data_IF_731841490048
#
_entry.id   IF_731841490048
#
_cell.length_a   1.000
_cell.length_b   1.000
_cell.length_c   1.000
_cell.angle_alpha   90.00
_cell.angle_beta   90.00
_cell.angle_gamma   90.00
#
_symmetry.space_group_name_H-M   'P 1'
#
loop_
_entity.id
_entity.type
_entity.pdbx_description
1 polymer ?
#
# COMPACT_ATOMS: atom_id res chain seq x y z
N UNK A 1 -26.28 6.22 -53.73
CA UNK A 1 -26.46 7.07 -54.37
C UNK A 1 -24.99 6.07 -55.53
N UNK A 2 -24.97 6.08 -57.11
CA UNK A 2 -24.36 5.47 -57.76
C UNK A 2 -23.44 6.87 -58.14
N UNK A 3 -22.51 7.56 -57.22
CA UNK A 3 -21.41 8.80 -58.10
C UNK A 3 -20.56 8.19 -57.94
N UNK A 4 -19.26 8.98 -58.76
CA UNK A 4 -18.00 8.86 -58.47
C UNK A 4 -17.42 10.15 -57.75
N UNK A 5 -16.72 9.17 -56.54
CA UNK A 5 -16.18 10.28 -55.56
C UNK A 5 -14.00 10.87 -56.14
N UNK A 6 -14.26 12.16 -56.19
CA UNK A 6 -12.87 12.40 -56.75
C UNK A 6 -11.84 12.60 -55.38
N UNK A 7 -10.73 12.43 -55.52
CA UNK A 7 -9.62 12.50 -54.13
C UNK A 7 -8.67 13.30 -54.98
N UNK A 8 -8.16 14.30 -55.21
CA UNK A 8 -6.94 15.16 -55.50
C UNK A 8 -6.64 15.96 -54.87
N UNK A 9 -4.98 15.84 -55.04
CA UNK A 9 -4.46 17.31 -53.83
C UNK A 9 -5.09 18.67 -54.00
N UNK A 10 -5.61 19.27 -55.11
CA UNK A 10 -6.60 20.39 -55.13
C UNK A 10 -7.50 20.62 -54.49
N UNK A 11 -8.07 19.09 -54.04
CA UNK A 11 -9.59 18.76 -53.00
C UNK A 11 -8.87 19.24 -51.57
N UNK A 12 -7.82 18.32 -51.39
CA UNK A 12 -7.38 18.68 -50.07
C UNK A 12 -6.98 19.92 -50.27
N UNK A 13 -6.61 20.95 -50.59
CA UNK A 13 -6.23 22.45 -50.76
C UNK A 13 -7.64 23.12 -50.61
N UNK A 14 -8.56 22.75 -51.32
CA UNK A 14 -9.78 23.42 -51.20
C UNK A 14 -10.54 22.90 -49.94
N UNK A 15 -10.36 21.63 -49.33
CA UNK A 15 -10.93 21.74 -48.00
C UNK A 15 -9.86 22.16 -46.54
N UNK A 16 -8.52 22.55 -46.81
CA UNK A 16 -7.70 23.76 -46.66
C UNK A 16 -8.29 24.93 -46.23
N UNK A 17 -8.40 25.39 -47.20
CA UNK A 17 -9.71 26.71 -47.26
C UNK A 17 -10.55 26.75 -46.55
N UNK A 18 -12.15 26.05 -46.81
CA UNK A 18 -12.93 25.77 -46.32
C UNK A 18 -12.81 25.59 -44.91
N UNK A 19 -11.93 24.78 -44.13
CA UNK A 19 -11.77 24.86 -42.33
C UNK A 19 -11.21 25.97 -42.56
N UNK A 20 -9.96 27.18 -42.83
CA UNK A 20 -9.61 28.06 -42.39
C UNK A 20 -10.44 28.94 -42.68
N UNK A 21 -11.55 29.36 -42.93
CA UNK A 21 -12.85 30.31 -42.91
C UNK A 21 -14.28 29.82 -42.81
N UNK A 22 -13.86 28.03 -42.11
CA UNK A 22 -15.33 27.60 -41.46
C UNK A 22 -16.15 28.63 -40.39
N UNK A 23 -15.46 29.60 -39.79
CA UNK A 23 -15.97 30.64 -38.95
C UNK A 23 -16.91 31.55 -39.27
N UNK A 24 -16.32 31.84 -40.56
CA UNK A 24 -17.07 33.31 -41.48
C UNK A 24 -18.59 32.16 -42.57
N UNK A 25 -18.08 30.75 -42.41
CA UNK A 25 -19.12 29.50 -43.33
C UNK A 25 -20.57 29.41 -42.40
N UNK A 26 -19.92 29.11 -41.09
CA UNK A 26 -20.73 28.18 -39.76
C UNK A 26 -21.49 29.74 -39.82
N UNK A 27 -22.35 31.02 -40.01
CA UNK A 27 -23.50 31.94 -39.58
C UNK A 27 -23.98 31.48 -38.64
N UNK A 28 -23.99 31.28 -37.16
CA UNK A 28 -24.97 31.20 -36.33
C UNK A 28 -24.66 30.54 -35.48
N UNK A 29 -23.13 29.83 -35.04
CA UNK A 29 -22.23 28.70 -34.13
C UNK A 29 -21.68 29.89 -33.91
N UNK A 30 -21.73 30.45 -32.41
CA UNK A 30 -20.31 30.96 -31.63
C UNK A 30 -18.87 30.26 -31.12
N UNK A 31 -18.03 30.62 -31.48
CA UNK A 31 -16.83 30.14 -31.77
C UNK A 31 -16.06 29.64 -30.41
N UNK A 32 -16.71 29.78 -29.52
CA UNK A 32 -16.50 29.08 -27.78
C UNK A 32 -17.29 27.61 -27.88
N UNK A 33 -18.81 27.79 -28.72
CA UNK A 33 -19.35 26.51 -28.57
C UNK A 33 -18.70 24.96 -29.52
N UNK A 34 -18.02 25.86 -30.72
CA UNK A 34 -17.60 24.90 -31.51
C UNK A 34 -16.39 24.98 -31.14
N UNK A 35 -15.69 25.38 -30.24
CA UNK A 35 -14.24 24.90 -29.21
C UNK A 35 -14.69 23.54 -28.71
N UNK A 36 -15.68 24.16 -27.55
CA UNK A 36 -16.35 23.66 -26.51
C UNK A 36 -16.96 21.83 -27.31
N UNK A 37 -17.80 21.75 -28.29
CA UNK A 37 -18.52 20.71 -29.32
C UNK A 37 -16.86 19.96 -29.28
N UNK A 38 -15.71 20.38 -29.99
CA UNK A 38 -14.32 19.77 -30.53
C UNK A 38 -13.86 19.27 -29.65
N UNK A 39 -13.64 19.94 -28.16
CA UNK A 39 -13.28 19.40 -26.91
C UNK A 39 -14.04 18.12 -26.29
N UNK A 40 -15.52 18.55 -26.31
CA UNK A 40 -16.19 17.63 -26.04
C UNK A 40 -15.76 16.34 -26.83
N UNK A 41 -15.92 15.98 -28.23
CA UNK A 41 -15.95 15.27 -29.09
C UNK A 41 -14.40 14.89 -29.48
N UNK A 42 -13.56 15.07 -29.09
CA UNK A 42 -11.74 14.59 -28.26
C UNK A 42 -12.17 14.26 -27.71
N UNK A 43 -12.65 14.57 -26.01
CA UNK A 43 -12.64 13.78 -25.03
C UNK A 43 -13.38 12.52 -25.15
N UNK A 44 -14.29 12.45 -25.98
CA UNK A 44 -15.48 11.23 -25.93
C UNK A 44 -14.52 9.91 -27.12
N UNK A 45 -14.27 10.32 -28.01
CA UNK A 45 -13.35 9.82 -28.57
C UNK A 45 -12.24 8.99 -28.32
N UNK A 46 -10.93 9.94 -27.17
CA UNK A 46 -10.26 9.62 -26.58
C UNK A 46 -10.35 8.23 -25.97
N UNK A 47 -11.62 8.76 -24.73
CA UNK A 47 -11.96 8.29 -23.92
C UNK A 47 -12.92 6.44 -24.56
N UNK A 48 -12.92 6.37 -25.62
CA UNK A 48 -13.54 5.35 -26.25
C UNK A 48 -12.12 4.59 -27.03
N UNK A 49 -11.10 4.84 -27.37
CA UNK A 49 -10.18 4.56 -27.98
C UNK A 49 -9.45 4.28 -27.17
N UNK A 50 -9.13 4.58 -25.49
CA UNK A 50 -8.51 4.26 -24.56
C UNK A 50 -9.03 3.27 -23.64
N UNK A 51 -10.15 3.13 -24.35
CA UNK A 51 -11.23 1.99 -23.48
C UNK A 51 -11.27 2.16 -21.92
N UNK A 52 -11.08 3.50 -21.57
CA UNK A 52 -11.51 3.92 -20.08
C UNK A 52 -10.49 3.04 -19.39
N UNK A 53 -9.62 3.73 -19.43
CA UNK A 53 -8.82 3.61 -18.64
C UNK A 53 -8.09 2.62 -17.29
N UNK A 54 -7.88 1.90 -16.86
CA UNK A 54 -8.27 1.08 -15.85
C UNK A 54 -7.27 1.87 -14.10
N UNK A 55 -6.53 2.52 -14.65
CA UNK A 55 -5.59 3.66 -13.63
C UNK A 55 -6.99 4.54 -13.08
N UNK A 56 -7.81 4.25 -13.40
CA UNK A 56 -9.17 4.93 -12.10
C UNK A 56 -9.80 4.24 -11.69
N UNK A 57 -9.74 2.95 -11.63
CA UNK A 57 -10.87 1.92 -11.24
C UNK A 57 -9.83 1.58 -10.02
N UNK A 58 -8.90 1.25 -10.07
CA UNK A 58 -7.98 1.24 -9.07
C UNK A 58 -7.65 2.42 -7.90
N UNK A 59 -7.81 3.46 -8.12
CA UNK A 59 -7.86 4.63 -7.49
C UNK A 59 -8.93 4.05 -6.12
N UNK A 60 -10.18 4.02 -6.75
CA UNK A 60 -11.20 3.76 -6.04
C UNK A 60 -11.22 2.65 -4.83
N UNK A 61 -10.47 1.51 -5.53
CA UNK A 61 -10.13 0.55 -4.39
C UNK A 61 -9.31 1.31 -3.22
N UNK A 62 -8.33 1.71 -3.31
CA UNK A 62 -7.76 2.56 -2.75
C UNK A 62 -8.54 3.22 -1.49
N UNK A 63 -9.30 4.52 -2.14
CA UNK A 63 -10.28 5.15 -1.44
C UNK A 63 -11.39 4.41 -0.52
N UNK A 64 -12.20 3.25 -1.27
CA UNK A 64 -12.65 2.05 0.02
C UNK A 64 -12.39 1.35 0.82
N UNK A 65 -10.83 0.62 0.68
CA UNK A 65 -10.08 0.57 1.61
C UNK A 65 -9.68 1.63 2.82
N UNK A 66 -9.15 2.60 2.50
CA UNK A 66 -8.75 3.47 3.31
C UNK A 66 -10.22 3.66 4.30
N UNK A 67 -11.55 4.22 3.35
CA UNK A 67 -12.85 4.33 4.18
C UNK A 67 -13.01 3.19 5.46
N UNK A 68 -12.61 1.52 4.36
CA UNK A 68 -12.70 0.54 5.57
C UNK A 68 -12.13 0.71 6.58
N UNK A 69 -10.82 1.08 6.83
CA UNK A 69 -10.16 1.02 7.97
C UNK A 69 -10.68 2.34 8.50
N UNK A 70 -11.03 3.15 8.26
CA UNK A 70 -11.51 4.69 9.11
C UNK A 70 -12.51 4.32 9.54
N UNK A 71 -13.20 3.52 8.91
CA UNK A 71 -14.75 2.81 9.92
C UNK A 71 -14.82 2.11 10.79
N UNK A 72 -13.68 0.81 10.53
CA UNK A 72 -13.59 -0.09 11.69
C UNK A 72 -12.98 1.05 12.61
N UNK A 73 -11.80 2.19 12.59
CA UNK A 73 -11.42 2.57 14.29
C UNK A 73 -12.80 3.86 14.71
N UNK A 74 -13.72 4.42 13.71
CA UNK A 74 -14.37 5.02 14.54
C UNK A 74 -16.16 4.53 14.42
N UNK A 75 -16.29 3.15 14.04
CA UNK A 75 -17.01 2.45 14.99
C UNK A 75 -16.71 2.06 16.22
N UNK A 76 -15.52 1.38 16.46
CA UNK A 76 -14.65 0.96 17.55
C UNK A 76 -15.04 2.30 18.40
N UNK A 77 -14.67 3.57 18.46
CA UNK A 77 -14.84 4.79 19.23
C UNK A 77 -16.04 4.86 19.24
N UNK A 78 -17.12 4.62 18.86
CA UNK A 78 -19.09 4.63 18.82
C UNK A 78 -19.05 3.41 20.05
N UNK A 79 -18.38 2.74 19.79
CA UNK A 79 -18.58 1.19 20.18
C UNK A 79 -18.31 1.21 21.85
N UNK A 80 -17.28 2.14 22.03
CA UNK A 80 -16.70 2.32 23.37
C UNK A 80 -17.30 3.56 24.22
N UNK A 81 -18.20 4.90 23.32
CA UNK A 81 -18.59 5.86 24.24
C UNK A 81 -20.12 5.50 24.06
N UNK A 82 -20.52 4.42 23.83
CA UNK A 82 -22.20 3.71 24.09
C UNK A 82 -21.63 3.50 25.30
N UNK A 83 -20.94 2.55 25.33
CA UNK A 83 -20.80 1.41 26.83
C UNK A 83 -20.49 2.46 27.87
N UNK A 84 -19.47 3.51 27.55
CA UNK A 84 -19.12 4.55 28.49
C UNK A 84 -20.76 5.31 29.18
N UNK A 85 -21.64 5.46 27.87
CA UNK A 85 -22.97 6.20 28.20
C UNK A 85 -23.60 5.88 28.93
N UNK A 86 -23.56 4.53 28.57
CA UNK A 86 -25.06 3.70 29.19
C UNK A 86 -24.76 2.76 30.37
N UNK A 87 -23.42 2.86 30.53
CA UNK A 87 -22.61 2.18 31.93
C UNK A 87 -23.10 3.12 32.89
N UNK A 88 -23.76 4.22 32.84
CA UNK A 88 -23.98 5.20 34.15
C UNK A 88 -25.61 4.73 34.77
N UNK A 89 -26.70 4.12 33.39
CA UNK A 89 -27.95 3.40 33.82
C UNK A 89 -27.25 2.05 34.44
N UNK A 90 -27.05 0.99 33.30
CA UNK A 90 -26.66 -0.39 33.90
C UNK A 90 -25.29 -0.75 33.24
N UNK A 91 -24.56 -0.68 34.38
CA UNK A 91 -22.76 -1.02 34.52
C UNK A 91 -22.83 -2.17 34.31
N UNK A 92 -23.87 -3.83 34.83
CA UNK A 92 -22.94 -4.33 34.85
C UNK A 92 -23.47 -5.15 33.54
N UNK A 93 -24.32 -4.32 32.69
CA UNK A 93 -24.20 -4.87 31.05
C UNK A 93 -22.94 -5.08 30.46
N UNK A 94 -22.04 -3.71 31.15
CA UNK A 94 -20.99 -3.61 30.25
C UNK A 94 -20.24 -4.71 30.73
N UNK A 95 -20.28 -5.75 31.86
CA UNK A 95 -19.52 -6.84 32.11
C UNK A 95 -19.75 -8.09 31.44
N UNK A 96 -21.13 -8.05 31.78
CA UNK A 96 -21.97 -9.61 31.18
C UNK A 96 -21.31 -9.75 29.26
N UNK A 97 -22.10 -8.29 28.34
CA UNK A 97 -21.67 -8.50 27.53
C UNK A 97 -20.64 -8.20 26.81
N UNK A 98 -19.35 -9.11 26.59
CA UNK A 98 -18.13 -8.65 25.95
C UNK A 98 -18.12 -8.36 24.25
N UNK A 99 -19.39 -9.13 23.46
CA UNK A 99 -19.65 -8.73 22.24
C UNK A 99 -20.16 -6.81 22.03
N UNK A 100 -19.24 -6.28 21.33
CA UNK A 100 -20.58 -4.72 21.31
C UNK A 100 -21.54 -4.69 20.07
N UNK A 101 -21.38 -5.74 19.41
CA UNK A 101 -22.67 -5.54 18.42
C UNK A 101 -23.96 -5.95 19.36
N UNK A 102 -24.09 -6.93 19.88
CA UNK A 102 -24.98 -7.51 20.62
C UNK A 102 -25.21 -6.46 21.75
N UNK A 103 -24.62 -5.92 22.27
CA UNK A 103 -24.49 -4.82 23.59
C UNK A 103 -25.66 -4.04 22.77
N UNK A 104 -24.79 -3.02 21.99
CA UNK A 104 -25.84 -2.32 21.03
C UNK A 104 -27.54 -2.52 20.47
N UNK A 105 -27.58 -3.52 20.22
CA UNK A 105 -28.50 -4.35 20.04
C UNK A 105 -29.43 -4.47 20.98
N UNK A 106 -29.21 -5.13 22.05
CA UNK A 106 -29.61 -4.92 23.18
C UNK A 106 -30.46 -3.55 23.80
N UNK A 107 -29.77 -2.74 24.04
CA UNK A 107 -29.87 -1.65 24.13
C UNK A 107 -30.69 -0.64 23.48
N UNK A 108 -30.81 -1.07 22.20
CA UNK A 108 -32.03 -0.76 21.16
C UNK A 108 -33.37 -1.39 21.59
N UNK A 109 -33.52 -2.94 21.83
CA UNK A 109 -34.73 -3.05 22.16
C UNK A 109 -34.93 -2.52 23.63
N UNK A 110 -34.42 -2.51 24.10
CA UNK A 110 -34.51 -2.24 25.79
C UNK A 110 -34.75 -1.12 26.31
N UNK A 111 -33.91 0.18 26.33
CA UNK A 111 -34.30 1.18 26.53
C UNK A 111 -33.92 1.36 28.18
N UNK A 112 -35.04 1.11 28.82
CA UNK A 112 -35.13 1.48 30.21
C UNK A 112 -34.41 0.15 31.01
N UNK A 113 -34.46 0.10 32.60
CA UNK A 113 -33.89 -1.01 33.26
C UNK A 113 -35.44 -1.96 33.20
N UNK A 114 -36.44 -1.12 33.52
CA UNK A 114 -37.69 -1.18 34.08
C UNK A 114 -38.55 -2.46 32.94
N UNK A 115 -38.21 -2.29 31.21
CA UNK A 115 -38.60 -2.73 30.65
C UNK A 115 -37.92 -4.59 30.20
N UNK A 116 -36.60 -4.31 30.81
CA UNK A 116 -35.89 -5.84 30.80
C UNK A 116 -36.86 -6.90 31.32
N UNK A 117 -37.77 -6.85 32.35
CA UNK A 117 -38.82 -7.65 32.53
C UNK A 117 -39.75 -8.47 31.46
N UNK A 118 -40.14 -7.50 30.62
CA UNK A 118 -41.18 -7.49 29.40
C UNK A 118 -40.50 -8.03 28.43
N UNK A 119 -39.21 -7.41 27.74
CA UNK A 119 -38.38 -7.76 26.82
C UNK A 119 -38.02 -9.19 26.29
N UNK A 120 -38.51 -9.89 25.51
CA UNK A 120 -37.63 -10.88 24.73
C UNK A 120 -36.18 -10.89 24.53
N UNK A 121 -35.43 -11.57 24.17
CA UNK A 121 -33.82 -11.14 24.08
C UNK A 121 -33.13 -12.09 23.14
N UNK A 122 -34.22 -13.12 23.25
CA UNK A 122 -33.62 -14.61 22.33
C UNK A 122 -33.05 -14.40 21.10
N UNK A 123 -33.35 -13.58 20.32
CA UNK A 123 -32.58 -13.33 18.98
C UNK A 123 -31.59 -12.03 18.62
N UNK A 124 -30.82 -12.24 19.96
CA UNK A 124 -29.70 -11.48 20.35
C UNK A 124 -28.71 -12.23 20.79
N UNK A 125 -29.40 -12.64 21.84
CA UNK A 125 -28.68 -13.41 23.39
C UNK A 125 -29.01 -14.87 23.21
N UNK A 126 -27.92 -14.89 23.82
CA UNK A 126 -28.39 -16.97 24.51
C UNK A 126 -28.63 -16.79 25.49
N UNK A 127 -29.79 -17.85 25.80
CA UNK A 127 -30.69 -17.57 27.15
C UNK A 127 -29.72 -17.52 27.96
N UNK A 128 -28.63 -18.34 28.62
CA UNK A 128 -28.25 -18.42 29.58
C UNK A 128 -27.15 -16.96 29.69
N UNK A 129 -26.86 -16.13 28.86
CA UNK A 129 -26.97 -14.53 29.15
C UNK A 129 -28.23 -13.85 29.07
N UNK A 130 -28.97 -13.88 28.39
CA UNK A 130 -30.28 -13.31 28.80
C UNK A 130 -30.42 -13.49 30.49
N UNK A 131 -30.60 -14.71 30.85
CA UNK A 131 -31.20 -14.50 32.35
C UNK A 131 -30.35 -13.87 33.30
N UNK A 132 -28.70 -14.00 32.68
CA UNK A 132 -27.65 -13.57 33.96
C UNK A 132 -28.03 -11.58 33.54
N UNK A 133 -28.38 -10.96 32.32
CA UNK A 133 -28.76 -9.81 32.48
C UNK A 133 -29.81 -9.51 32.90
N UNK A 134 -30.95 -10.54 33.02
CA UNK A 134 -32.45 -10.03 33.71
C UNK A 134 -32.21 -10.13 35.01
N UNK A 135 -31.69 -11.31 35.78
CA UNK A 135 -31.06 -11.02 36.77
C UNK A 135 -30.22 -9.56 37.87
N UNK A 136 -28.97 -9.57 37.00
CA UNK A 136 -28.10 -8.17 36.65
C UNK A 136 -29.29 -6.93 36.93
N UNK A 137 -30.27 -6.55 36.08
CA UNK A 137 -31.12 -5.54 35.78
C UNK A 137 -31.95 -5.51 37.23
N UNK A 138 -32.39 -6.19 38.20
CA UNK A 138 -33.00 -6.38 39.34
C UNK A 138 -31.73 -5.82 40.15
N UNK A 139 -31.00 -6.65 40.53
CA UNK A 139 -29.81 -6.27 41.29
C UNK A 139 -28.75 -5.07 40.92
N UNK A 140 -29.22 -4.28 39.65
CA UNK A 140 -27.83 -3.07 39.21
C UNK A 140 -27.98 -2.12 40.10
N UNK A 141 -26.60 -1.13 40.54
CA UNK A 141 -26.35 -0.42 40.62
C UNK A 141 -26.22 1.07 40.30
N UNK A 142 -26.86 0.98 38.88
CA UNK A 142 -26.89 2.32 38.33
C UNK A 142 -27.52 3.35 38.24
N UNK A 143 -27.93 4.80 37.72
CA UNK A 143 -28.77 5.66 38.07
C UNK A 143 -30.15 5.91 37.16
N UNK A 144 -30.75 6.23 37.49
CA UNK A 144 -32.09 6.17 36.56
C UNK A 144 -31.87 7.28 35.63
N UNK A 145 -32.52 7.56 34.74
CA UNK A 145 -31.97 8.33 33.45
C UNK A 145 -32.80 8.99 33.09
N UNK A 146 -32.99 10.05 31.99
CA UNK A 146 -34.46 10.38 31.65
C UNK A 146 -34.90 9.99 30.38
N UNK A 147 -36.15 9.79 29.74
CA UNK A 147 -36.50 9.37 28.33
C UNK A 147 -35.68 9.89 27.07
N UNK A 148 -35.57 11.28 27.53
CA UNK A 148 -34.89 12.09 26.58
C UNK A 148 -33.38 11.68 26.40
N UNK A 149 -32.76 11.26 27.59
CA UNK A 149 -31.26 10.75 26.78
C UNK A 149 -31.35 9.46 26.50
N UNK A 150 -32.46 8.55 27.37
CA UNK A 150 -32.20 7.65 26.82
C UNK A 150 -32.65 7.23 24.80
N UNK A 151 -33.52 8.16 24.96
CA UNK A 151 -33.99 8.21 23.22
C UNK A 151 -32.61 8.97 22.64
N UNK A 152 -32.13 9.53 23.17
CA UNK A 152 -30.74 9.75 22.40
C UNK A 152 -29.61 8.79 22.47
N UNK A 153 -29.66 8.12 23.07
CA UNK A 153 -28.73 6.63 23.68
C UNK A 153 -29.47 5.63 22.26
N UNK A 154 -30.15 5.54 21.90
CA UNK A 154 -31.09 4.61 21.61
C UNK A 154 -31.18 5.05 19.76
N UNK A 155 -31.13 6.49 19.17
CA UNK A 155 -30.71 7.58 18.15
C UNK A 155 -29.29 7.01 17.78
N UNK A 156 -28.44 7.20 18.91
CA UNK A 156 -27.01 6.53 18.57
C UNK A 156 -26.61 4.99 18.62
N UNK A 157 -27.00 4.38 19.01
CA UNK A 157 -27.38 2.64 18.80
C UNK A 157 -27.64 2.23 17.42
N UNK A 158 -28.77 3.04 16.97
CA UNK A 158 -29.68 2.75 15.56
C UNK A 158 -28.11 3.33 14.34
N UNK A 159 -27.45 4.15 14.61
CA UNK A 159 -26.57 5.05 13.78
C UNK A 159 -25.20 4.01 13.78
N UNK A 160 -24.92 3.50 15.09
CA UNK A 160 -23.62 2.69 14.58
C UNK A 160 -23.92 1.64 14.14
N UNK A 161 -25.33 0.86 14.35
CA UNK A 161 -26.21 -0.53 13.45
C UNK A 161 -26.25 -0.16 12.03
N UNK A 162 -26.33 1.14 11.08
CA UNK A 162 -26.80 1.31 10.16
C UNK A 162 -24.94 1.69 10.05
N UNK A 163 -23.92 1.92 10.67
CA UNK A 163 -22.65 2.04 10.07
C UNK A 163 -22.05 0.82 10.20
N UNK A 164 -22.27 -0.13 10.55
CA UNK A 164 -21.84 -1.70 10.64
C UNK A 164 -22.16 -1.92 9.17
N UNK A 165 -24.00 -2.50 8.90
CA UNK A 165 -24.48 -2.69 7.83
C UNK A 165 -23.62 -1.98 6.71
N UNK A 166 -23.62 -0.30 6.59
CA UNK A 166 -23.01 -0.25 5.35
C UNK A 166 -21.42 -0.23 5.41
N UNK A 167 -20.63 -0.74 6.53
CA UNK A 167 -19.52 -1.18 6.61
C UNK A 167 -19.12 -2.33 5.94
N UNK A 168 -20.20 -3.71 6.13
CA UNK A 168 -20.78 -4.68 5.19
C UNK A 168 -20.97 -5.00 3.70
N UNK A 169 -21.67 -3.78 3.03
CA UNK A 169 -22.06 -3.76 2.15
C UNK A 169 -20.49 -2.80 1.69
N UNK A 170 -19.81 -2.27 2.15
CA UNK A 170 -18.80 -1.60 1.50
C UNK A 170 -17.81 -2.92 1.43
N UNK A 171 -17.38 -3.58 2.37
CA UNK A 171 -16.61 -5.06 2.16
C UNK A 171 -17.09 -6.01 1.09
N UNK A 172 -18.32 -5.79 0.53
CA UNK A 172 -18.68 -6.68 -0.40
C UNK A 172 -18.92 -6.06 -1.88
N UNK A 173 -18.56 -4.68 -1.55
CA UNK A 173 -18.43 -3.75 -3.05
C UNK A 173 -17.08 -4.22 -3.11
N UNK A 174 -15.83 -3.73 -2.48
CA UNK A 174 -14.78 -4.09 -1.92
C UNK A 174 -14.35 -5.53 -2.68
N UNK A 175 -14.93 -6.34 -2.63
CA UNK A 175 -14.69 -8.22 -3.02
C UNK A 175 -14.77 -8.29 -4.31
N UNK A 176 -16.17 -7.29 -4.77
CA UNK A 176 -16.66 -7.39 -6.33
C UNK A 176 -15.90 -6.78 -7.07
N UNK A 177 -15.25 -5.47 -6.65
CA UNK A 177 -14.24 -4.20 -7.40
C UNK A 177 -12.89 -5.24 -7.55
N UNK A 178 -12.70 -6.00 -6.79
CA UNK A 178 -11.22 -7.05 -6.61
C UNK A 178 -11.50 -7.66 -7.35
N UNK A 179 -12.20 -8.46 -7.17
CA UNK A 179 -12.20 -9.60 -8.67
C UNK A 179 -12.38 -9.15 -9.89
N UNK A 180 -13.00 -7.96 -10.29
CA UNK A 180 -13.07 -7.31 -11.40
C UNK A 180 -11.87 -6.40 -11.83
N UNK A 181 -10.73 -6.17 -11.14
CA UNK A 181 -9.26 -5.70 -11.46
C UNK A 181 -8.12 -6.79 -10.93
N UNK A 182 -8.34 -7.28 -10.12
CA UNK A 182 -7.16 -8.13 -10.13
C UNK A 182 -7.45 -9.68 -9.45
N UNK A 183 -7.88 -10.57 -10.13
CA UNK A 183 -8.50 -11.55 -9.99
C UNK A 183 -7.23 -12.85 -9.57
N UNK A 184 -5.92 -12.66 -10.24
CA UNK A 184 -4.90 -13.85 -9.85
C UNK A 184 -4.40 -13.37 -8.41
N UNK A 185 -4.34 -11.80 -8.38
CA UNK A 185 -3.85 -11.68 -6.29
C UNK A 185 -4.80 -11.78 -5.30
N UNK A 186 -6.25 -11.64 -5.92
CA UNK A 186 -7.38 -12.44 -5.07
C UNK A 186 -7.17 -13.57 -4.62
N UNK A 187 -7.30 -14.74 -5.68
CA UNK A 187 -7.02 -15.82 -5.53
C UNK A 187 -5.89 -16.48 -4.59
N UNK A 188 -4.70 -15.78 -4.30
CA UNK A 188 -3.43 -15.99 -3.69
C UNK A 188 -3.36 -15.37 -2.64
N UNK A 189 -4.04 -13.97 -2.17
CA UNK A 189 -4.18 -13.30 -1.05
C UNK A 189 -4.82 -13.36 0.31
N UNK A 190 -5.71 -13.32 -0.99
CA UNK A 190 -7.48 -12.60 -0.28
C UNK A 190 -7.78 -11.36 -0.38
N UNK A 191 -8.93 -10.91 -0.73
CA UNK A 191 -9.78 -9.75 -0.81
C UNK A 191 -9.02 -8.43 -0.47
N UNK A 192 -9.22 -9.10 0.94
CA UNK A 192 -8.58 -7.58 2.10
C UNK A 192 -7.30 -7.43 1.94
N UNK A 193 -6.22 -8.32 2.12
CA UNK A 193 -5.11 -8.18 1.80
C UNK A 193 -4.38 -7.96 0.47
N UNK A 194 -5.37 -7.97 -0.56
CA UNK A 194 -4.78 -7.94 -1.99
C UNK A 194 -5.66 -6.18 -1.87
N UNK A 195 -6.25 -5.88 -1.47
CA UNK A 195 -6.98 -4.14 -1.14
C UNK A 195 -5.97 -3.31 -0.56
N UNK A 196 -5.58 -3.97 0.58
CA UNK A 196 -4.36 -3.26 1.16
C UNK A 196 -3.07 -2.99 0.74
N UNK A 197 -2.94 -4.39 0.19
CA UNK A 197 -1.17 -4.18 -0.83
C UNK A 197 -1.62 -3.07 -1.76
N UNK A 198 -2.39 -2.65 -2.64
CA UNK A 198 -2.55 -1.73 -3.38
C UNK A 198 -2.88 -0.26 -3.25
N UNK A 199 -3.80 -0.43 -1.80
CA UNK A 199 -3.60 1.44 -1.21
C UNK A 199 -2.60 1.54 -0.71
N UNK A 200 -1.30 0.63 -0.12
CA UNK A 200 -0.15 1.11 0.28
C UNK A 200 1.01 1.40 -0.62
N UNK A 201 0.79 0.93 -1.73
CA UNK A 201 1.11 0.80 -2.91
C UNK A 201 0.74 2.06 -3.74
N UNK A 202 -0.87 2.80 -3.72
CA UNK A 202 -1.64 3.66 -4.10
C UNK A 202 -1.83 3.54 -5.45
N UNK A 203 -1.50 2.65 -6.05
CA UNK A 203 -2.19 2.08 -7.22
C UNK A 203 -1.60 0.52 -8.08
N UNK A 204 -2.57 0.09 -8.57
CA UNK A 204 -1.99 -1.53 -8.75
C UNK A 204 -1.06 -1.45 -9.90
N UNK A 205 -0.46 -0.69 -10.26
CA UNK A 205 0.40 -0.63 -12.01
C UNK A 205 1.62 -0.51 -10.93
N UNK A 206 1.47 0.21 -9.60
CA UNK A 206 2.65 0.94 -8.77
C UNK A 206 3.03 -0.75 -7.55
N UNK A 207 1.87 -1.32 -7.31
CA UNK A 207 2.33 -2.29 -7.00
C UNK A 207 2.97 -3.60 -8.06
N UNK A 208 2.74 -3.55 -8.90
CA UNK A 208 2.91 -4.36 -10.28
C UNK A 208 5.00 -4.06 -10.33
N UNK A 209 4.96 -2.79 -10.13
CA UNK A 209 6.53 -2.60 -10.45
C UNK A 209 7.32 -2.88 -9.42
N UNK A 210 6.94 -3.20 -8.04
CA UNK A 210 7.88 -3.34 -7.16
C UNK A 210 8.31 -4.98 -7.23
N UNK A 211 9.32 -5.26 -6.80
CA UNK A 211 10.07 -6.54 -6.52
C UNK A 211 9.63 -7.30 -5.28
N UNK A 212 9.43 -8.46 -5.64
CA UNK A 212 8.65 -9.22 -4.63
C UNK A 212 9.44 -9.72 -3.01
N UNK A 213 10.68 -9.05 -2.94
CA UNK A 213 11.03 -8.59 -1.89
C UNK A 213 10.20 -7.79 -1.01
N UNK A 214 9.89 -6.36 -1.32
CA UNK A 214 9.50 -5.02 -1.15
C UNK A 214 7.96 -5.39 -0.72
N UNK A 215 7.16 -5.98 -1.60
CA UNK A 215 5.97 -7.56 -1.73
C UNK A 215 5.59 -7.65 -0.63
N UNK A 216 6.67 -8.55 0.14
CA UNK A 216 7.06 -9.22 1.31
C UNK A 216 7.07 -8.84 2.41
N UNK A 217 7.48 -7.36 2.69
CA UNK A 217 7.72 -6.54 3.91
C UNK A 217 7.17 -5.38 3.83
N UNK A 218 5.95 -5.22 2.93
CA UNK A 218 5.11 -4.25 2.42
C UNK A 218 4.69 -3.73 4.03
N UNK A 219 4.54 -2.43 5.06
CA UNK A 219 3.72 -1.99 5.94
C UNK A 219 4.38 -2.51 7.02
N UNK A 220 5.82 -3.11 6.68
CA UNK A 220 6.24 -3.31 8.05
C UNK A 220 7.89 -2.04 7.92
N UNK A 221 7.27 -1.29 7.18
CA UNK A 221 8.91 -0.46 6.88
C UNK A 221 9.45 0.33 8.33
N UNK A 222 8.32 0.74 9.01
CA UNK A 222 9.06 1.42 10.00
C UNK A 222 9.89 0.58 10.91
N UNK A 223 9.66 -1.11 10.97
CA UNK A 223 10.40 -2.08 11.39
C UNK A 223 11.83 -2.29 10.81
N UNK A 224 11.69 -2.14 9.08
CA UNK A 224 12.70 -2.44 8.59
C UNK A 224 13.53 -1.22 8.19
N UNK A 225 13.59 -0.27 8.53
CA UNK A 225 14.82 1.00 8.40
C UNK A 225 15.25 1.04 9.80
N UNK A 226 14.51 0.95 10.98
CA UNK A 226 15.07 0.66 12.06
C UNK A 226 15.80 -0.54 12.43
N UNK A 227 15.72 -1.79 11.82
CA UNK A 227 16.15 -3.24 12.28
C UNK A 227 18.10 -2.52 10.90
N UNK A 228 17.39 -1.73 10.26
CA UNK A 228 18.92 -1.54 8.97
C UNK A 228 19.30 -0.89 9.57
N UNK A 229 19.13 0.04 9.95
CA UNK A 229 19.75 0.97 11.40
C UNK A 229 20.58 0.79 11.80
N UNK A 230 20.03 -0.07 12.81
CA UNK A 230 20.44 -0.16 14.19
C UNK A 230 21.74 -2.23 13.85
N UNK A 231 21.54 -2.44 12.59
CA UNK A 231 21.93 -3.32 11.47
C UNK A 231 21.82 -4.89 12.21
N UNK A 232 20.31 -4.89 13.27
CA UNK A 232 19.63 -5.52 13.94
C UNK A 232 18.81 -6.75 12.68
N UNK A 233 18.23 -7.90 12.88
CA UNK A 233 17.38 -8.61 12.18
C UNK A 233 16.02 -7.89 11.48
N UNK A 234 15.91 -7.76 10.50
CA UNK A 234 14.70 -7.63 9.16
C UNK A 234 12.89 -8.14 9.88
N UNK A 235 12.14 -7.63 9.47
CA UNK A 235 10.83 -8.67 9.89
C UNK A 235 10.58 -8.98 8.53
N UNK A 236 10.34 -10.49 8.63
CA UNK A 236 10.61 -11.31 7.51
C UNK A 236 9.07 -11.41 6.88
N UNK A 237 8.21 -10.75 7.41
CA UNK A 237 6.83 -10.58 6.76
C UNK A 237 6.28 -8.98 7.20
N UNK A 238 5.20 -8.60 6.25
CA UNK A 238 4.22 -7.55 6.39
C UNK A 238 2.79 -7.59 6.23
N UNK A 239 2.17 -7.03 6.03
CA UNK A 239 1.16 -7.23 5.47
C UNK A 239 0.20 -8.49 5.36
N UNK A 240 1.22 -8.71 4.39
CA UNK A 240 1.46 -10.51 3.59
C UNK A 240 0.92 -11.49 4.98
N UNK A 241 1.22 -11.37 5.95
CA UNK A 241 1.23 -12.16 7.36
C UNK A 241 -0.18 -12.57 7.72
N UNK A 242 -1.11 -11.75 7.00
CA UNK A 242 -2.60 -12.01 7.32
C UNK A 242 -3.48 -12.92 5.88
N UNK A 243 -2.75 -12.70 4.56
CA UNK A 243 -2.85 -13.61 4.21
C UNK A 243 -3.28 -15.13 4.42
N UNK A 244 -4.24 -15.84 4.07
CA UNK A 244 -5.24 -17.35 4.61
C UNK A 244 -3.33 -18.61 4.59
N UNK A 245 -3.65 -18.42 3.78
CA UNK A 245 -2.24 -19.48 3.40
C UNK A 245 -1.09 -19.03 4.57
N UNK A 246 -0.45 -18.06 4.81
CA UNK A 246 0.47 -17.68 6.00
C UNK A 246 -0.02 -17.75 6.91
N UNK A 247 -1.43 -17.68 7.50
CA UNK A 247 -2.56 -17.76 8.43
C UNK A 247 -2.06 -19.22 9.55
N UNK A 248 -2.58 -20.20 7.93
CA UNK A 248 -1.98 -21.60 8.21
C UNK A 248 -1.13 -21.95 8.89
N UNK A 249 0.13 -21.41 7.68
CA UNK A 249 1.35 -22.22 8.02
C UNK A 249 1.99 -22.24 9.69
N UNK A 250 2.78 -23.73 9.90
CA UNK A 250 3.43 -23.45 11.33
C UNK A 250 4.47 -22.44 11.13
N UNK A 251 4.45 -21.89 12.52
CA UNK A 251 5.63 -20.44 12.87
C UNK A 251 6.75 -20.29 12.40
N UNK A 252 7.46 -21.62 12.68
CA UNK A 252 8.82 -21.74 11.67
C UNK A 252 9.21 -22.01 10.35
N UNK A 253 7.96 -22.15 9.64
CA UNK A 253 7.70 -22.25 7.71
C UNK A 253 7.01 -21.02 7.59
N UNK A 254 6.21 -19.75 8.37
CA UNK A 254 5.79 -18.93 8.18
C UNK A 254 6.23 -17.66 6.93
N UNK A 255 7.51 -17.68 7.27
CA UNK A 255 8.57 -16.74 6.81
C UNK A 255 8.99 -17.40 5.38
N UNK A 256 9.01 -18.70 5.32
CA UNK A 256 9.43 -19.47 3.93
C UNK A 256 8.54 -19.45 2.99
N UNK A 257 7.04 -19.31 3.57
CA UNK A 257 5.40 -19.80 2.61
C UNK A 257 5.43 -17.93 2.03
N UNK A 258 5.51 -16.93 3.89
CA UNK A 258 5.36 -15.23 3.27
C UNK A 258 6.27 -15.15 1.60
N UNK A 259 7.48 -15.33 1.43
CA UNK A 259 8.62 -15.10 0.78
C UNK A 259 8.07 -15.93 -0.66
N UNK A 260 7.81 -17.34 -0.58
CA UNK A 260 7.13 -18.09 -2.01
C UNK A 260 5.41 -16.94 -2.21
N UNK A 261 5.08 -16.88 -1.40
CA UNK A 261 3.89 -16.20 -1.82
C UNK A 261 3.85 -14.71 -2.12
N UNK A 262 4.72 -14.13 -1.43
CA UNK A 262 4.99 -12.72 -2.18
C UNK A 262 5.70 -13.04 -3.70
N UNK A 263 6.65 -13.96 -4.16
CA UNK A 263 6.88 -14.13 -5.04
C UNK A 263 5.85 -14.82 -6.24
N UNK A 264 4.82 -14.86 -5.87
CA UNK A 264 3.63 -15.56 -6.65
C UNK A 264 2.54 -14.47 -7.02
N UNK A 265 2.44 -13.44 -5.82
CA UNK A 265 1.75 -12.47 -5.62
C UNK A 265 2.18 -11.36 -6.60
N UNK A 266 3.42 -11.18 -6.48
CA UNK A 266 4.32 -9.95 -7.47
C UNK A 266 4.83 -10.41 -9.05
N UNK A 267 4.07 -11.70 -9.29
CA UNK A 267 3.92 -12.18 -10.70
C UNK A 267 2.34 -12.17 -11.08
N UNK A 268 1.66 -12.50 -10.32
CA UNK A 268 0.16 -12.43 -10.40
C UNK A 268 -0.39 -10.78 -10.46
N UNK A 269 0.41 -10.16 -9.72
CA UNK A 269 -0.30 -7.93 -9.85
C UNK A 269 0.18 -8.21 -11.16
N UNK A 270 1.62 -8.20 -11.46
CA UNK A 270 2.18 -8.21 -13.22
C UNK A 270 1.19 -8.71 -14.34
N UNK A 271 0.47 -9.61 -14.14
CA UNK A 271 -0.18 -9.90 -15.11
C UNK A 271 -1.81 -9.39 -15.17
N UNK A 272 -2.08 -9.36 -13.66
CA UNK A 272 -3.67 -8.27 -13.41
C UNK A 272 -3.07 -7.18 -14.06
N UNK A 273 -2.25 -6.47 -13.81
CA UNK A 273 -1.52 -4.73 -13.97
C UNK A 273 -1.45 -4.68 -15.53
N UNK A 274 -0.99 -5.86 -16.56
CA UNK A 274 -0.21 -5.79 -18.10
C UNK A 274 -1.24 -6.91 -18.72
N UNK A 275 -1.46 -7.88 -17.94
CA UNK A 275 -2.84 -8.72 -19.37
C UNK A 275 -3.36 -8.00 -20.20
N UNK A 276 -3.79 -8.07 -21.13
CA UNK A 276 -5.18 -7.53 -21.50
C UNK A 276 -6.46 -8.61 -21.55
N UNK A 277 -6.05 -9.83 -20.98
CA UNK A 277 -7.11 -10.54 -21.30
C UNK A 277 -7.09 -10.88 -19.53
N UNK A 278 -8.04 -10.87 -18.64
CA UNK A 278 -8.52 -10.05 -17.36
C UNK A 278 -9.10 -12.28 -16.63
N UNK A 279 -8.12 -12.94 -16.76
CA UNK A 279 -8.10 -14.92 -16.39
C UNK A 279 -7.50 -15.30 -14.90
N UNK A 280 -8.17 -15.72 -14.69
CA UNK A 280 -8.21 -16.56 -12.76
C UNK A 280 -7.47 -17.50 -12.65
N UNK A 281 -6.89 -17.99 -13.95
CA UNK A 281 -6.00 -19.20 -14.22
C UNK A 281 -4.52 -19.32 -13.62
N UNK A 282 -3.91 -18.10 -13.64
CA UNK A 282 -2.69 -18.04 -13.12
C UNK A 282 -2.85 -18.04 -11.56
N UNK A 283 -3.47 -17.24 -10.89
CA UNK A 283 -4.05 -17.31 -9.32
C UNK A 283 -4.21 -18.73 -9.04
N UNK A 284 -5.25 -19.50 -9.69
CA UNK A 284 -5.49 -20.88 -9.14
C UNK A 284 -4.08 -21.71 -9.37
N UNK A 285 -3.54 -21.77 -10.33
CA UNK A 285 -2.24 -22.44 -10.75
C UNK A 285 -1.38 -22.19 -10.38
N UNK A 286 -0.83 -20.87 -9.44
CA UNK A 286 0.33 -20.84 -8.51
C UNK A 286 -0.46 -21.18 -6.63
N UNK A 287 -1.50 -20.79 -6.44
CA UNK A 287 -2.22 -21.07 -5.29
C UNK A 287 -1.95 -22.67 -5.18
N UNK A 288 -2.18 -23.79 -6.06
CA UNK A 288 -1.94 -25.09 -5.89
C UNK A 288 -0.64 -25.14 -5.54
N UNK A 289 0.52 -24.83 -6.61
CA UNK A 289 2.21 -24.85 -6.56
C UNK A 289 2.29 -24.42 -4.96
N UNK A 290 1.41 -23.33 -4.31
CA UNK A 290 2.07 -23.11 -3.44
C UNK A 290 1.43 -23.78 -1.94
N UNK A 291 0.15 -23.78 -2.22
CA UNK A 291 -0.74 -25.11 -1.30
C UNK A 291 0.19 -26.59 -1.11
N UNK A 292 0.50 -27.29 -2.37
CA UNK A 292 1.32 -28.17 -2.42
C UNK A 292 2.52 -28.46 -1.75
N UNK A 293 3.42 -26.84 -1.80
CA UNK A 293 4.61 -26.22 -1.35
C UNK A 293 4.83 -26.10 0.26
N UNK A 294 3.66 -25.37 1.04
CA UNK A 294 3.27 -25.78 2.48
C UNK A 294 3.44 -27.20 3.09
N UNK A 295 2.20 -27.99 2.22
CA UNK A 295 2.43 -29.29 2.53
C UNK A 295 3.74 -30.15 2.59
N UNK A 296 4.84 -30.14 1.83
CA UNK A 296 5.78 -30.21 1.81
C UNK A 296 7.03 -30.27 2.87
N UNK A 297 6.30 -28.35 3.37
CA UNK A 297 6.95 -27.86 4.56
C UNK A 297 6.75 -28.32 6.08
N UNK A 298 5.32 -28.68 5.65
CA UNK A 298 4.43 -29.59 7.18
C UNK A 298 4.85 -30.52 7.63
N UNK A 299 4.81 -31.69 6.46
CA UNK A 299 5.38 -33.12 6.41
C UNK A 299 6.35 -33.11 7.10
N UNK A 300 7.24 -31.96 7.61
CA UNK A 300 8.47 -31.61 8.01
C UNK A 300 9.52 -32.50 7.39
N UNK A 301 9.65 -32.49 5.76
CA UNK A 301 10.34 -33.21 4.82
C UNK A 301 11.27 -33.96 5.54
N UNK A 302 11.29 -34.97 5.82
CA UNK A 302 12.37 -36.44 6.30
C UNK A 302 13.01 -36.73 5.52
N UNK A 303 13.43 -36.04 5.06
CA UNK A 303 14.60 -36.53 3.62
C UNK A 303 16.19 -35.70 4.06
N UNK A 304 16.62 -36.39 5.47
CA UNK A 304 17.85 -37.00 5.33
C UNK A 304 18.16 -38.14 4.05
N UNK A 305 18.13 -38.19 3.02
CA UNK A 305 17.76 -38.91 1.74
C UNK A 305 19.33 -39.48 2.30
N UNK A 306 19.82 -40.42 2.88
CA UNK A 306 21.42 -40.90 3.22
C UNK A 306 21.28 -41.96 2.13
N UNK A 307 21.86 -42.16 1.33
CA UNK A 307 22.12 -43.01 0.47
C UNK A 307 21.82 -43.42 -0.31
N UNK A 308 20.24 -43.20 -0.53
CA UNK A 308 19.39 -43.95 -2.21
C UNK A 308 19.81 -43.28 -3.73
N UNK A 309 20.64 -44.09 -4.00
CA UNK A 309 21.03 -43.68 -5.41
C UNK A 309 20.10 -43.67 -6.54
N UNK A 310 19.15 -43.21 -6.59
CA UNK A 310 18.20 -42.58 -7.83
C UNK A 310 18.86 -41.86 -8.64
N UNK A 311 18.90 -43.19 -9.76
CA UNK A 311 20.13 -42.55 -10.84
C UNK A 311 19.32 -41.84 -11.64
N UNK A 312 18.83 -40.99 -11.85
CA UNK A 312 18.19 -40.35 -12.30
C UNK A 312 19.31 -39.58 -13.50
N UNK A 313 19.34 -40.05 -14.71
CA UNK A 313 20.37 -39.84 -16.05
C UNK A 313 20.66 -38.27 -16.26
N UNK A 314 21.15 -37.54 -15.47
CA UNK A 314 21.45 -36.10 -16.10
C UNK A 314 22.53 -36.12 -17.26
N UNK A 315 21.93 -36.59 -18.44
CA UNK A 315 22.60 -36.04 -19.58
C UNK A 315 23.25 -34.90 -19.73
N UNK A 316 24.48 -35.17 -19.76
CA UNK A 316 25.64 -33.74 -20.11
C UNK A 316 25.01 -33.39 -21.36
N UNK A 317 24.74 -32.19 -20.76
CA UNK A 317 24.28 -30.73 -22.38
C UNK A 317 25.28 -30.76 -22.51
N UNK A 318 26.34 -31.80 -23.85
CA UNK A 318 27.12 -31.10 -24.34
C UNK A 318 26.40 -30.02 -25.57
N UNK A 319 26.83 -28.49 -25.11
CA UNK A 319 26.95 -27.42 -25.82
C UNK A 319 27.64 -27.71 -27.47
N UNK A 320 26.88 -28.39 -28.11
CA UNK A 320 27.45 -28.68 -29.76
C UNK A 320 26.99 -27.13 -30.24
N UNK A 321 28.18 -26.19 -29.93
CA UNK A 321 27.85 -25.19 -30.74
C UNK A 321 28.71 -25.54 -32.42
N UNK A 322 27.81 -25.48 -33.32
CA UNK A 322 28.27 -25.75 -34.81
C UNK A 322 28.53 -24.42 -35.18
N UNK A 323 29.75 -24.46 -34.73
CA UNK A 323 30.33 -23.24 -35.40
C UNK A 323 30.75 -23.50 -37.19
N UNK A 324 29.88 -23.23 -37.74
CA UNK A 324 30.30 -23.79 -39.07
C UNK A 324 31.49 -23.01 -40.06
N UNK A 325 32.60 -23.23 -39.35
CA UNK A 325 34.08 -22.62 -40.23
C UNK A 325 33.95 -23.68 -41.42
N UNK A 326 34.51 -22.25 -42.15
CA UNK A 326 33.96 -22.71 -43.76
C UNK A 326 34.97 -23.22 -43.98
N UNK A 327 35.01 -24.24 -44.23
CA UNK A 327 36.04 -25.51 -45.37
C UNK A 327 36.81 -24.78 -46.53
N UNK A 328 37.70 -23.96 -46.76
CA UNK A 328 38.34 -23.21 -47.60
C UNK A 328 38.95 -24.44 -48.44
N UNK A 329 39.60 -25.73 -47.90
CA UNK A 329 39.66 -26.70 -48.73
C UNK A 329 38.80 -27.74 -49.53
N UNK A 330 37.54 -27.07 -49.59
CA UNK A 330 36.31 -27.98 -49.95
C UNK A 330 36.10 -26.57 -51.13
N UNK A 331 36.19 -25.60 -51.31
CA UNK A 331 36.30 -24.62 -52.19
C UNK A 331 37.32 -24.53 -53.25
N UNK A 332 37.72 -25.21 -53.84
CA UNK A 332 39.10 -25.66 -54.63
C UNK A 332 39.00 -27.00 -56.07
N UNK A 333 38.44 -26.06 -57.09
CA UNK A 333 38.08 -26.92 -58.01
C UNK A 333 38.88 -27.64 -59.23
N UNK A 334 40.37 -27.97 -58.47
CA UNK A 334 41.31 -28.59 -59.22
C UNK A 334 41.39 -30.22 -58.08
N UNK A 335 41.89 -30.86 -58.98
CA UNK A 335 41.62 -32.50 -58.64
C UNK A 335 43.07 -32.71 -57.99
N UNK A 336 42.97 -33.45 -57.02
CA UNK A 336 44.00 -33.47 -56.45
C UNK A 336 45.20 -34.78 -57.16
N UNK A 337 46.12 -34.75 -57.20
CA UNK A 337 47.12 -35.63 -57.17
C UNK A 337 47.76 -36.20 -55.96
N UNK A 338 47.47 -37.87 -55.33
CA UNK A 338 48.53 -37.87 -54.09
C UNK A 338 49.64 -38.19 -53.89
N UNK A 339 50.36 -37.65 -52.95
CA UNK A 339 51.65 -38.19 -52.24
C UNK A 339 51.20 -38.57 -50.73
N UNK A 340 52.11 -39.78 -50.33
CA UNK A 340 52.23 -39.51 -48.97
C UNK A 340 53.73 -39.23 -48.72
N UNK A 341 53.90 -38.70 -47.33
CA UNK A 341 55.15 -39.33 -46.86
C UNK A 341 54.81 -39.29 -45.31
N UNK A 342 55.12 -40.31 -44.61
CA UNK A 342 55.85 -40.49 -43.28
C UNK A 342 56.79 -39.53 -42.11
N UNK A 343 56.88 -38.81 -41.08
CA UNK A 343 57.71 -39.82 -39.93
C UNK A 343 57.34 -39.16 -38.83
N UNK A 344 57.26 -39.97 -37.94
CA UNK A 344 57.81 -39.39 -36.18
C UNK A 344 58.95 -38.83 -35.87
N UNK A 345 59.21 -38.36 -35.28
CA UNK A 345 58.91 -38.20 -33.54
C UNK A 345 59.32 -36.93 -33.11
N UNK A 346 59.28 -37.30 -31.86
CA UNK A 346 59.84 -36.74 -30.40
C UNK A 346 59.88 -35.00 -30.35
N UNK A 347 60.13 -34.54 -28.92
CA UNK A 347 59.92 -33.16 -28.65
C UNK A 347 61.31 -33.11 -27.06
N UNK A 348 61.75 -32.31 -26.43
CA UNK A 348 61.08 -30.83 -26.55
C UNK A 348 62.98 -30.08 -26.35
N UNK A 349 62.47 -28.92 -25.68
CA UNK A 349 63.25 -27.63 -25.56
C UNK A 349 63.76 -26.53 -26.40
N UNK A 350 63.63 -25.35 -25.82
CA UNK A 350 64.44 -24.43 -26.98
C UNK A 350 65.44 -24.10 -26.22
N UNK A 351 66.28 -22.89 -26.71
CA UNK A 351 65.56 -21.09 -27.64
C UNK A 351 66.89 -21.07 -28.59
N UNK A 352 66.31 -19.81 -29.48
CA UNK A 352 66.98 -18.80 -29.09
C UNK A 352 67.13 -17.99 -30.69
N UNK A 353 66.88 -16.57 -30.70
CA UNK A 353 67.11 -15.54 -31.53
C UNK A 353 67.35 -15.58 -33.20
N UNK A 354 66.45 -14.84 -33.98
CA UNK A 354 67.28 -13.89 -34.43
C UNK A 354 65.78 -12.55 -35.32
N UNK A 355 65.76 -11.66 -34.53
CA UNK A 355 66.25 -9.95 -34.11
C UNK A 355 65.59 -9.43 -35.33
N UNK A 356 65.18 -8.54 -35.55
CA UNK A 356 64.91 -7.05 -35.82
C UNK A 356 63.66 -6.45 -34.82
N UNK A 357 63.68 -5.90 -34.04
CA UNK A 357 64.65 -4.53 -33.60
C UNK A 357 64.84 -2.86 -34.23
N UNK A 358 63.98 -2.30 -33.18
CA UNK A 358 63.64 -0.93 -32.85
C UNK A 358 62.28 -0.69 -31.84
N UNK A 359 63.31 -0.88 -30.62
CA UNK A 359 63.66 0.19 -29.56
C UNK A 359 63.50 1.85 -29.95
N UNK A 360 63.18 2.40 -28.77
CA UNK A 360 63.87 2.37 -27.93
C UNK A 360 62.41 1.85 -26.71
N UNK A 361 62.13 1.56 -25.62
CA UNK A 361 62.77 1.62 -24.35
C UNK A 361 62.80 3.05 -23.55
N UNK A 362 62.57 2.80 -21.73
CA UNK A 362 62.64 2.00 -20.92
C UNK A 362 61.86 2.26 -19.80
N UNK A 363 61.25 1.65 -18.90
CA UNK A 363 61.36 1.57 -17.65
C UNK A 363 61.03 2.82 -16.60
N UNK A 364 60.61 1.99 -15.08
CA UNK A 364 60.12 0.83 -14.41
C UNK A 364 58.93 1.74 -13.33
N UNK A 365 58.64 1.21 -12.45
CA UNK A 365 59.09 0.26 -11.44
C UNK A 365 57.83 -0.46 -10.87
N UNK A 366 57.40 -1.83 -10.17
CA UNK A 366 56.46 -2.41 -9.87
C UNK A 366 57.23 -4.00 -9.23
N UNK A 367 57.25 -4.23 -8.05
CA UNK A 367 55.93 -4.71 -7.42
C UNK A 367 56.09 -4.78 -5.71
N UNK A 368 55.15 -5.07 -5.31
CA UNK A 368 54.94 -5.48 -3.83
C UNK A 368 55.47 -7.25 -3.55
N UNK A 369 55.46 -7.61 -2.15
CA UNK A 369 54.93 -8.11 -1.21
C UNK A 369 54.81 -8.08 0.31
N UNK A 370 53.89 -7.96 0.97
CA UNK A 370 53.59 -8.50 2.61
C UNK A 370 54.43 -8.26 3.79
N UNK A 371 53.58 -7.83 4.82
CA UNK A 371 53.88 -8.03 6.52
C UNK A 371 54.36 -7.68 7.54
N UNK A 372 53.91 -7.20 8.78
CA UNK A 372 53.90 -7.23 9.71
C UNK A 372 55.14 -6.12 10.38
N UNK A 373 54.59 -5.49 11.87
CA UNK A 373 55.01 -4.65 12.96
C UNK A 373 55.63 -3.84 13.21
N UNK A 374 55.30 -2.65 13.68
CA UNK A 374 55.50 -1.91 14.74
C UNK A 374 56.54 -0.83 14.65
N UNK A 375 56.74 0.09 15.41
CA UNK A 375 57.59 1.18 15.53
C UNK A 375 58.26 2.34 14.59
N UNK A 376 58.64 3.91 14.72
CA UNK A 376 57.76 4.95 16.10
C UNK A 376 58.55 6.13 15.83
N UNK A 377 58.02 7.48 15.89
CA UNK A 377 58.21 8.38 15.45
C UNK A 377 58.46 8.98 14.16
N UNK A 378 58.19 10.27 13.67
CA UNK A 378 57.74 11.10 13.83
C UNK A 378 57.36 11.96 12.77
N UNK A 379 57.31 13.72 13.15
CA UNK A 379 57.16 14.40 13.67
C UNK A 379 56.35 15.69 13.11
N UNK A 380 56.09 16.51 14.14
CA UNK A 380 55.58 18.41 13.62
C UNK A 380 54.24 18.54 12.49
N UNK A 381 53.24 19.71 12.72
CA UNK A 381 52.76 20.65 13.90
C UNK A 381 51.43 20.92 13.09
N UNK A 382 50.41 21.24 14.25
CA UNK A 382 50.39 22.24 15.08
C UNK A 382 49.63 21.69 16.50
N UNK A 383 49.77 22.20 17.31
CA UNK A 383 48.62 22.17 18.77
C UNK A 383 48.20 23.39 19.16
N UNK A 384 47.29 23.28 20.00
CA UNK A 384 46.78 22.74 21.14
C UNK A 384 45.05 23.77 21.67
N UNK A 385 43.65 23.55 22.25
CA UNK A 385 43.86 22.92 23.68
C UNK A 385 42.20 22.15 23.45
N UNK A 386 41.98 20.70 23.52
CA UNK A 386 41.83 20.34 25.13
C UNK A 386 40.49 21.00 25.53
N UNK A 387 39.74 20.28 26.59
CA UNK A 387 40.07 18.76 27.11
C UNK A 387 38.57 18.38 27.20
N UNK A 388 38.15 16.58 27.13
CA UNK A 388 37.86 16.02 27.72
C UNK A 388 36.25 15.96 28.36
N UNK A 389 35.55 14.68 28.48
CA UNK A 389 35.23 13.52 28.11
C UNK A 389 33.96 13.36 28.49
N UNK A 390 32.64 12.31 28.44
CA UNK A 390 32.68 10.94 27.99
C UNK A 390 32.69 10.68 29.51
N UNK A 391 31.60 9.13 30.44
CA UNK A 391 30.71 8.94 29.57
C UNK A 391 29.52 8.22 30.88
N UNK A 392 28.38 8.13 30.16
CA UNK A 392 27.77 6.97 30.97
C UNK A 392 27.54 7.62 32.39
N UNK A 393 26.78 6.20 33.51
CA UNK A 393 25.99 5.28 32.89
C UNK A 393 24.53 4.62 33.61
N UNK A 394 24.54 3.92 34.51
CA UNK A 394 22.69 3.20 34.46
C UNK A 394 22.48 3.66 35.68
N UNK A 395 21.26 3.00 36.04
CA UNK A 395 20.89 2.84 37.52
C UNK A 395 20.16 3.07 38.66
N UNK A 396 19.30 2.67 38.98
CA UNK A 396 18.21 2.42 39.84
C UNK A 396 18.70 3.94 41.61
N UNK A 397 17.58 3.91 42.01
CA UNK A 397 17.15 4.17 43.49
C UNK A 397 17.64 4.91 44.89
N UNK A 398 16.58 5.64 45.18
CA UNK A 398 16.84 6.54 46.40
C UNK A 398 17.28 7.46 46.34
N UNK A 399 16.86 8.84 46.47
CA UNK A 399 17.87 9.84 47.37
C UNK A 399 16.91 10.15 48.38
N UNK A 400 17.26 9.23 49.73
CA UNK A 400 16.54 9.80 51.16
C UNK A 400 16.93 10.35 51.50
N UNK A 401 17.13 12.02 51.96
CA UNK A 401 17.53 13.14 52.48
C UNK A 401 18.97 13.96 52.56
N UNK A 402 19.45 14.86 53.11
CA UNK A 402 18.73 15.75 53.16
C UNK A 402 19.59 17.25 53.36
N UNK A 403 19.75 18.72 53.17
CA UNK A 403 19.89 19.37 53.57
C UNK A 403 19.35 21.11 52.47
N UNK A 404 18.65 21.73 52.55
CA UNK A 404 18.25 22.48 53.94
C UNK A 404 19.21 23.12 54.71
N UNK A 405 18.75 24.63 54.64
CA UNK A 405 17.82 25.28 54.31
C UNK A 405 18.06 27.09 54.53
N UNK A 406 16.56 27.77 54.70
CA UNK A 406 16.61 29.16 54.60
C UNK A 406 16.83 30.15 53.98
N UNK A 407 16.01 31.04 53.33
CA UNK A 407 14.74 31.51 54.17
C UNK A 407 13.72 32.57 53.23
N UNK A 408 12.53 32.46 52.93
CA UNK A 408 11.43 33.06 53.97
C UNK A 408 11.51 34.90 53.50
N UNK A 409 10.64 35.18 53.27
CA UNK A 409 9.09 35.05 53.38
C UNK A 409 8.43 36.38 52.39
N UNK A 410 6.92 36.45 52.21
CA UNK A 410 5.90 35.92 52.95
C UNK A 410 4.73 35.17 51.88
N UNK A 411 3.42 34.76 51.19
CA UNK A 411 2.67 34.70 52.45
C UNK A 411 1.73 36.78 52.12
N UNK A 412 0.72 36.24 51.92
CA UNK A 412 -0.72 35.96 52.53
C UNK A 412 -2.07 36.07 51.74
N UNK A 413 -3.09 35.45 51.76
CA UNK A 413 -4.54 35.93 51.51
C UNK A 413 -5.12 36.04 50.02
N UNK A 414 -6.35 36.46 49.77
CA UNK A 414 -7.79 35.47 49.82
C UNK A 414 -8.45 36.21 48.61
N UNK A 415 -9.57 35.47 48.73
CA UNK A 415 -11.41 35.75 47.79
C UNK A 415 -11.07 35.88 46.22
N UNK A 416 -11.47 35.51 45.58
CA UNK A 416 -13.40 35.52 45.24
C UNK A 416 -14.21 36.35 44.80
N UNK A 417 -14.75 36.26 43.71
CA UNK A 417 -16.58 36.82 43.71
C UNK A 417 -16.21 38.42 43.39
N UNK A 418 -16.62 38.95 42.68
CA UNK A 418 -17.95 40.12 41.64
C UNK A 418 -18.12 39.81 40.67
N UNK A 419 -19.47 39.22 40.14
CA UNK A 419 -20.37 40.38 39.60
C UNK A 419 -20.28 41.64 39.36
N UNK A 420 -21.37 42.52 38.86
CA UNK A 420 -22.82 41.68 37.86
C UNK A 420 -22.80 43.44 36.87
N UNK A 421 -24.10 43.44 36.17
CA UNK A 421 -24.89 42.91 35.42
C UNK A 421 -25.40 43.36 34.55
N UNK A 422 -26.04 42.70 33.27
CA UNK A 422 -27.06 43.07 32.26
C UNK A 422 -26.44 44.17 30.65
N UNK A 423 -27.00 44.46 29.80
CA UNK A 423 -27.92 43.68 28.99
C UNK A 423 -27.97 44.60 27.68
N UNK A 424 -28.65 44.56 26.08
CA UNK A 424 -29.87 43.35 26.10
C UNK A 424 -30.18 43.37 24.56
N UNK A 425 -30.60 42.30 23.82
CA UNK A 425 -31.77 42.46 22.89
C UNK A 425 -31.29 41.84 21.74
N UNK A 426 -32.24 41.83 20.77
CA UNK A 426 -32.59 40.21 19.58
C UNK A 426 -32.52 40.75 18.36
N UNK A 427 -32.34 39.89 17.78
CA UNK A 427 -32.87 39.65 16.07
C UNK A 427 -32.14 39.56 14.84
N UNK A 428 -32.14 38.38 14.28
CA UNK A 428 -32.38 38.31 12.33
C UNK A 428 -31.60 38.47 11.15
N UNK A 429 -30.97 37.07 10.51
CA UNK A 429 -31.61 37.08 9.51
C UNK A 429 -29.94 37.45 8.54
N UNK A 430 -29.72 36.09 7.99
CA UNK A 430 -29.22 36.20 6.68
C UNK A 430 -29.15 37.60 5.68
N UNK A 431 -27.11 37.55 5.37
CA UNK A 431 -26.99 38.37 4.42
C UNK A 431 -26.96 37.94 3.03
N UNK A 432 -27.58 37.84 2.22
CA UNK A 432 -27.08 37.32 0.81
C UNK A 432 -27.47 38.00 -0.59
N UNK A 433 -27.66 39.17 -0.40
CA UNK A 433 -28.12 40.31 -1.59
C UNK A 433 -27.23 41.61 -1.72
N UNK A 434 -25.66 42.36 -1.25
CA UNK A 434 -24.78 43.48 -1.39
C UNK A 434 -24.33 43.13 -2.47
N UNK A 435 -23.72 42.26 -2.95
CA UNK A 435 -22.57 42.21 -4.18
C UNK A 435 -23.80 42.55 -5.76
N UNK A 436 -24.66 42.14 -5.99
CA UNK A 436 -25.04 42.53 -6.92
C UNK A 436 -25.42 44.01 -7.52
N UNK A 437 -25.70 44.98 -6.15
CA UNK A 437 -26.28 45.89 -6.70
C UNK A 437 -25.32 47.12 -6.74
N UNK A 438 -23.66 46.72 -6.71
CA UNK A 438 -22.75 47.77 -6.86
C UNK A 438 -22.27 47.68 -8.36
N UNK A 439 -22.27 46.95 -9.14
CA UNK A 439 -22.00 46.73 -10.57
C UNK A 439 -23.20 47.36 -11.21
N UNK A 440 -24.41 47.25 -11.09
CA UNK A 440 -25.55 48.04 -12.11
C UNK A 440 -25.69 49.09 -12.38
N UNK A 441 -24.84 49.83 -10.67
CA UNK A 441 -25.05 51.22 -10.69
C UNK A 441 -23.84 52.03 -11.27
N UNK A 442 -22.85 51.58 -12.04
CA UNK A 442 -21.40 52.19 -12.47
C UNK A 442 -21.64 51.97 -13.95
N UNK A 443 -23.00 51.89 -15.00
CA UNK A 443 -23.17 51.39 -16.22
C UNK A 443 -24.15 52.80 -16.50
N UNK A 444 -24.41 53.36 -15.38
CA UNK A 444 -25.71 54.68 -15.93
C UNK A 444 -25.12 55.96 -15.65
N UNK A 445 -23.33 56.08 -15.42
CA UNK A 445 -22.68 57.54 -15.41
C UNK A 445 -21.83 57.51 -16.08
N UNK A 446 -21.66 57.09 -17.19
CA UNK A 446 -21.09 57.23 -18.51
C UNK A 446 -21.56 57.57 -19.69
N UNK A 447 -23.00 57.67 -20.20
CA UNK A 447 -23.42 57.82 -21.61
C UNK A 447 -24.68 59.36 -20.68
N UNK A 448 -24.30 60.47 -20.38
CA UNK A 448 -24.88 61.15 -20.32
C UNK A 448 -23.98 62.28 -20.13
N UNK A 449 -22.93 62.80 -20.38
CA UNK A 449 -22.15 64.09 -20.66
C UNK A 449 -21.33 64.16 -21.90
N UNK A 450 -22.08 63.95 -22.72
CA UNK A 450 -21.44 64.36 -24.33
C UNK A 450 -22.73 64.58 -25.33
N UNK A 451 -23.44 66.06 -24.85
CA UNK A 451 -24.13 66.65 -25.66
C UNK A 451 -23.97 67.95 -25.15
#
# INVERSE_FOLDING_TARGET
LSLQCISNTSVQELMRCIRSQSENLLSGLPKKEMTAMSLGLAHSLSRYKLKFSPDKIDTMIVQAQNLLDDLDKELNNYMMRVREWYGWHFPELGKILTDNVAYIKTIKLVGTRDNMADTDLSDILMDELEQKVKEAAEISMGTEISDEDILNIQNLCDEIISINEYRAHLSEYLKARMMAMAPNLTVLVGETVGARLIAHSGSLVNLAKHPASTVQILGSEKALFRALKTKKDTPKYGLIFHASLVGSASTKNKGRISRSLAAKAALATRVDAFGDDVTMQLGIDHRAKLETRLRMLEEGNITKLSGAKAKAKLQKFHAVSEVKTFKVATDSTLPSTSKKIKQEDEAPNAPSHKKLKVEAETEEAAPSPKKKKKAKHDESAIAEDEQQEVEEQQTTGEEGSSKKKKKKKAKQEQEAADESVMDESVAETSGSAKKAKKEKKKKQAAEAEDE
#
